data_IF_671833786013
#
_entry.id   IF_671833786013
#
_cell.length_a   1.000
_cell.length_b   1.000
_cell.length_c   1.000
_cell.angle_alpha   90.00
_cell.angle_beta   90.00
_cell.angle_gamma   90.00
#
_symmetry.space_group_name_H-M   'P 1'
#
loop_
_entity.id
_entity.type
_entity.pdbx_description
1 polymer ?
#
# COMPACT_ATOMS: atom_id res chain seq x y z
N UNK A 1 -0.50 17.40 0.82
CA UNK A 1 -1.55 16.79 1.38
C UNK A 1 -0.77 15.94 2.76
N UNK A 2 -1.78 15.57 3.31
CA UNK A 2 -1.70 14.64 4.50
C UNK A 2 -1.97 13.56 4.28
N UNK A 3 -0.47 11.98 4.08
CA UNK A 3 -1.26 10.91 3.89
C UNK A 3 -1.73 10.41 4.57
N UNK A 4 -2.78 9.75 5.40
CA UNK A 4 -3.56 8.63 6.25
C UNK A 4 -3.68 7.30 5.80
N UNK A 5 -3.33 6.82 6.36
CA UNK A 5 -3.89 5.13 6.38
C UNK A 5 -4.35 4.38 7.08
N UNK A 6 -5.71 4.11 5.93
CA UNK A 6 -6.97 3.19 7.20
C UNK A 6 -6.66 2.49 7.74
N UNK A 7 -7.41 2.17 8.94
CA UNK A 7 -6.92 0.60 9.36
C UNK A 7 -7.16 -0.65 8.82
N UNK A 8 -8.01 -0.82 7.70
CA UNK A 8 -8.32 -1.46 6.68
C UNK A 8 -6.97 -1.65 5.86
N UNK A 9 -6.45 -0.58 5.26
CA UNK A 9 -5.38 -0.41 4.23
C UNK A 9 -4.00 -1.24 5.48
N UNK A 10 -3.83 -0.88 6.28
CA UNK A 10 -2.47 -1.55 7.71
C UNK A 10 -2.68 -2.93 7.75
N UNK A 11 -4.89 -3.36 7.72
CA UNK A 11 -4.51 -4.71 7.96
C UNK A 11 -4.13 -5.45 6.83
N UNK A 12 -4.46 -5.12 5.45
CA UNK A 12 -4.11 -5.76 4.40
C UNK A 12 -2.51 -5.63 3.97
N UNK A 13 -1.85 -4.72 4.37
CA UNK A 13 -0.70 -4.45 4.41
C UNK A 13 -0.11 -5.93 5.54
N UNK A 14 -0.53 -5.93 6.50
CA UNK A 14 0.05 -6.86 7.26
C UNK A 14 -0.22 -8.34 6.56
N UNK A 15 -1.24 -8.21 6.43
CA UNK A 15 -1.74 -9.60 5.49
C UNK A 15 -1.08 -10.06 4.49
N UNK A 16 -0.54 -9.11 3.94
CA UNK A 16 0.41 -9.62 2.46
C UNK A 16 1.73 -9.82 3.26
N UNK A 17 2.24 -9.18 4.02
CA UNK A 17 3.61 -9.21 4.64
C UNK A 17 3.69 -10.78 5.11
N UNK A 18 2.10 -11.42 6.33
CA UNK A 18 2.86 -12.23 6.82
C UNK A 18 2.78 -13.43 5.34
N UNK A 19 1.72 -13.57 4.53
CA UNK A 19 1.36 -14.47 3.44
C UNK A 19 3.19 -14.25 2.64
N UNK A 20 3.80 -13.28 2.58
CA UNK A 20 5.19 -13.29 2.01
C UNK A 20 5.84 -14.49 2.74
N UNK A 21 5.82 -14.39 4.01
CA UNK A 21 6.72 -14.77 4.97
C UNK A 21 6.85 -16.05 5.43
N UNK A 22 5.55 -16.45 5.75
CA UNK A 22 4.55 -17.86 6.47
C UNK A 22 4.45 -18.73 4.81
N UNK A 23 4.01 -18.14 4.10
CA UNK A 23 3.36 -18.93 2.98
C UNK A 23 4.36 -19.14 1.94
N UNK A 24 4.93 -17.93 1.38
CA UNK A 24 5.89 -17.78 0.33
C UNK A 24 7.55 -18.05 0.75
N UNK A 25 7.96 -17.84 1.96
CA UNK A 25 8.99 -17.80 2.58
C UNK A 25 9.76 -17.32 2.05
N UNK A 26 9.24 -15.90 1.93
CA UNK A 26 10.53 -15.11 1.05
C UNK A 26 11.22 -14.45 2.61
N UNK A 27 12.58 -13.92 2.15
CA UNK A 27 13.58 -13.81 3.28
C UNK A 27 12.96 -12.50 3.84
N UNK A 28 13.38 -12.81 5.23
CA UNK A 28 12.61 -11.40 6.03
C UNK A 28 13.34 -10.32 5.31
N UNK A 29 14.75 -10.57 5.43
CA UNK A 29 15.30 -8.81 4.95
C UNK A 29 14.39 -8.73 3.43
N UNK A 30 14.15 -8.95 2.19
CA UNK A 30 13.30 -8.61 1.48
C UNK A 30 12.28 -8.00 1.41
N UNK A 31 11.32 -8.69 2.21
CA UNK A 31 9.92 -8.35 2.71
C UNK A 31 10.16 -6.99 3.33
N UNK A 32 10.95 -6.89 4.59
CA UNK A 32 12.01 -5.46 5.24
C UNK A 32 11.76 -4.39 4.46
N UNK A 33 12.49 -4.68 3.31
CA UNK A 33 12.78 -3.52 2.16
C UNK A 33 11.48 -3.30 1.27
N UNK A 34 10.87 -4.27 1.08
CA UNK A 34 9.38 -4.18 -0.10
C UNK A 34 8.68 -3.07 1.00
N UNK A 35 8.34 -3.48 2.27
CA UNK A 35 8.05 -2.44 3.29
C UNK A 35 7.77 -1.39 3.37
N UNK A 36 9.09 -1.19 3.21
CA UNK A 36 10.00 -0.19 3.26
C UNK A 36 9.26 0.70 2.31
N UNK A 37 9.93 0.43 0.77
CA UNK A 37 9.44 0.88 0.22
C UNK A 37 8.02 1.28 -0.49
N UNK A 38 7.37 0.60 -0.37
CA UNK A 38 5.55 0.85 -0.19
C UNK A 38 5.68 1.79 0.72
N UNK A 39 5.79 2.00 1.91
CA UNK A 39 5.56 3.03 2.48
C UNK A 39 6.03 4.46 1.83
N UNK A 40 7.18 4.27 1.74
CA UNK A 40 8.02 5.83 1.17
C UNK A 40 7.17 6.12 0.04
N UNK A 41 6.78 5.17 -0.77
CA UNK A 41 6.13 5.58 -2.03
C UNK A 41 4.59 6.09 -1.82
N UNK A 42 4.10 5.79 -0.60
CA UNK A 42 2.73 6.33 -0.30
C UNK A 42 3.24 7.75 0.26
N UNK A 43 3.71 7.91 1.54
CA UNK A 43 4.42 8.72 1.98
C UNK A 43 4.86 9.62 0.51
N UNK A 44 5.42 9.51 -0.40
CA UNK A 44 6.00 10.14 -1.11
C UNK A 44 4.78 11.08 -2.02
N UNK A 45 3.41 10.70 -2.34
CA UNK A 45 2.20 11.11 -2.37
C UNK A 45 2.01 12.00 -1.73
N UNK A 46 2.40 12.33 -0.59
CA UNK A 46 2.04 14.28 0.17
C UNK A 46 2.69 15.45 -0.50
N UNK A 47 3.72 14.59 -1.20
CA UNK A 47 4.22 15.72 -2.23
C UNK A 47 3.90 15.94 -3.47
N UNK A 48 3.40 14.64 -4.30
CA UNK A 48 2.68 14.84 -5.51
C UNK A 48 1.84 13.70 -5.45
N UNK A 49 0.42 14.35 -4.88
CA UNK A 49 -0.58 13.32 -4.72
C UNK A 49 -1.54 13.14 -6.07
N UNK A 50 -1.11 13.72 -7.28
CA UNK A 50 -1.73 13.03 -8.51
C UNK A 50 -0.80 12.43 -9.20
N UNK A 51 0.71 11.64 -8.71
CA UNK A 51 1.39 11.04 -9.21
C UNK A 51 0.74 9.25 -9.81
N UNK A 52 0.07 8.94 -8.57
CA UNK A 52 -1.02 7.73 -9.18
C UNK A 52 -1.93 7.63 -9.78
N UNK A 53 -1.95 6.81 -11.01
CA UNK A 53 -2.80 6.53 -11.85
C UNK A 53 -4.44 6.49 -11.40
N UNK A 54 -4.71 7.21 -12.31
CA UNK A 54 -6.59 7.07 -11.71
C UNK A 54 -6.37 5.76 -12.77
N UNK A 55 -7.57 4.77 -11.80
CA UNK A 55 -8.03 3.76 -12.20
C UNK A 55 -9.58 4.18 -12.53
N UNK A 56 -9.76 4.49 -14.01
CA UNK A 56 -11.03 4.19 -14.24
C UNK A 56 -12.22 3.77 -13.75
N UNK A 57 -12.15 2.19 -13.68
CA UNK A 57 -12.98 1.45 -12.95
C UNK A 57 -13.37 1.78 -11.11
N UNK A 58 -13.30 2.62 -10.65
CA UNK A 58 -13.58 2.98 -9.11
C UNK A 58 -13.95 4.47 -9.58
N UNK A 59 -14.07 5.32 -11.05
CA UNK A 59 -15.17 6.28 -11.09
C UNK A 59 -16.55 6.17 -11.26
N UNK A 60 -16.76 4.58 -11.53
CA UNK A 60 -18.42 4.76 -11.68
C UNK A 60 -19.19 3.58 -10.34
N UNK A 61 -18.46 3.95 -9.48
CA UNK A 61 -19.09 3.52 -7.81
C UNK A 61 -19.70 5.25 -7.96
N UNK A 62 -21.34 4.69 -7.75
CA UNK A 62 -22.09 6.18 -7.33
C UNK A 62 -22.00 6.80 -5.85
N UNK A 63 -21.83 7.73 -5.28
CA UNK A 63 -21.21 8.35 -4.23
C UNK A 63 -22.90 8.00 -3.80
N UNK A 64 -23.49 7.54 -2.97
CA UNK A 64 -24.97 7.33 -2.33
C UNK A 64 -24.60 8.48 -0.83
#
# INVERSE_FOLDING_TARGET
MKVIFTDEALASLKEVLDFMLDVQQIPKSVVKRLHRELVEGALALERAPYRGQRESHLLDVPIE
#
